data_IF_677178420748
#
_entry.id   IF_677178420748
#
_cell.length_a   1.000
_cell.length_b   1.000
_cell.length_c   1.000
_cell.angle_alpha   90.00
_cell.angle_beta   90.00
_cell.angle_gamma   90.00
#
_symmetry.space_group_name_H-M   'P 1'
#
loop_
_entity.id
_entity.type
_entity.pdbx_description
1 polymer ?
#
# COMPACT_ATOMS: atom_id res chain seq x y z
N UNK A 1 -23.18 11.80 -19.05
CA UNK A 1 -22.34 11.27 -17.36
C UNK A 1 -20.93 11.79 -16.85
N UNK A 2 -20.73 12.40 -15.58
CA UNK A 2 -19.75 13.13 -15.54
C UNK A 2 -19.08 12.50 -13.97
N UNK A 3 -18.27 12.30 -13.47
CA UNK A 3 -16.85 12.06 -12.60
C UNK A 3 -16.53 13.83 -11.73
N UNK A 4 -17.33 13.61 -10.57
CA UNK A 4 -15.94 14.84 -10.37
C UNK A 4 -15.32 13.75 -8.64
N UNK A 5 -13.75 13.63 -8.39
CA UNK A 5 -13.13 12.85 -7.58
C UNK A 5 -12.14 14.02 -6.99
N UNK A 6 -12.35 13.98 -5.20
CA UNK A 6 -11.85 14.77 -4.31
C UNK A 6 -10.70 13.73 -3.81
N UNK A 7 -9.19 13.76 -3.57
CA UNK A 7 -8.24 12.90 -2.96
C UNK A 7 -7.63 13.73 -1.74
N UNK A 8 -7.85 13.21 -0.80
CA UNK A 8 -6.57 13.89 0.09
C UNK A 8 -6.27 12.73 0.96
N UNK A 9 -4.54 13.00 0.39
CA UNK A 9 -3.22 12.17 0.57
C UNK A 9 -2.48 13.00 2.33
N UNK A 10 -2.33 12.10 2.62
CA UNK A 10 -1.16 12.20 3.89
C UNK A 10 0.32 11.26 3.88
N UNK A 11 1.44 11.78 3.18
CA UNK A 11 2.27 11.27 3.07
C UNK A 11 3.51 11.10 4.16
N UNK A 12 3.93 10.12 4.99
CA UNK A 12 4.55 10.15 6.11
C UNK A 12 5.74 9.68 6.18
N UNK A 13 6.89 10.43 6.41
CA UNK A 13 8.16 10.17 6.25
C UNK A 13 8.82 9.66 7.82
N UNK A 14 8.92 8.78 7.89
CA UNK A 14 9.36 8.31 8.99
C UNK A 14 8.73 8.48 10.03
N UNK A 15 7.50 8.25 10.22
CA UNK A 15 6.80 8.35 11.23
C UNK A 15 6.14 9.47 10.68
N UNK A 16 5.78 10.58 11.95
CA UNK A 16 5.28 11.78 11.82
C UNK A 16 6.71 12.69 11.72
N UNK A 17 7.57 12.14 11.65
CA UNK A 17 8.55 13.57 11.58
C UNK A 17 8.42 14.81 10.33
N UNK A 18 8.31 13.75 9.25
CA UNK A 18 7.78 14.64 8.36
C UNK A 18 6.63 14.29 7.45
N UNK A 19 5.44 15.01 7.80
CA UNK A 19 4.07 14.84 6.51
C UNK A 19 3.55 15.69 5.34
N UNK A 20 3.58 15.55 4.60
CA UNK A 20 2.86 16.34 3.53
C UNK A 20 1.59 15.59 3.27
N UNK A 21 0.58 17.15 2.99
CA UNK A 21 -0.18 16.67 2.62
C UNK A 21 -0.80 16.76 1.15
N UNK A 22 -1.72 16.43 0.53
CA UNK A 22 -2.09 16.74 -1.16
C UNK A 22 -3.19 16.66 -1.23
N UNK A 23 -3.89 17.47 -1.49
CA UNK A 23 -5.12 17.49 -2.19
C UNK A 23 -5.04 17.50 -3.59
N UNK A 24 -6.03 17.18 -4.08
CA UNK A 24 -6.30 16.45 -5.30
C UNK A 24 -8.08 16.96 -6.23
N UNK A 25 -7.83 17.37 -6.94
CA UNK A 25 -9.27 17.77 -7.56
C UNK A 25 -9.49 17.21 -9.38
N UNK A 26 -10.30 16.42 -9.10
CA UNK A 26 -10.21 15.44 -10.50
C UNK A 26 -11.76 15.59 -11.29
N UNK A 27 -11.54 15.50 -12.55
CA UNK A 27 -12.81 15.51 -13.40
C UNK A 27 -12.66 14.57 -14.72
N UNK A 28 -13.38 13.70 -14.98
CA UNK A 28 -13.31 12.51 -15.43
C UNK A 28 -11.99 11.71 -15.67
N UNK A 29 -11.58 11.68 -14.46
CA UNK A 29 -10.07 10.99 -14.58
C UNK A 29 -9.09 11.93 -14.87
N UNK A 30 -9.12 13.15 -14.97
CA UNK A 30 -8.13 14.07 -15.41
C UNK A 30 -7.88 15.08 -14.02
N UNK A 31 -7.24 15.49 -13.76
CA UNK A 31 -6.69 16.11 -12.42
C UNK A 31 -6.70 17.03 -13.09
N UNK A 32 -7.67 18.45 -12.15
CA UNK A 32 -7.48 19.58 -12.83
C UNK A 32 -6.47 20.97 -11.69
N UNK A 33 -6.62 20.39 -11.01
CA UNK A 33 -5.90 21.06 -9.56
C UNK A 33 -5.27 20.28 -8.77
N UNK A 34 -4.38 20.53 -8.15
CA UNK A 34 -4.02 20.05 -6.67
C UNK A 34 -3.25 21.09 -5.33
N UNK A 35 -4.00 21.20 -3.98
CA UNK A 35 -2.85 22.00 -2.59
C UNK A 35 -1.94 20.79 -2.43
N UNK A 36 -0.59 21.25 -2.37
CA UNK A 36 0.72 21.07 -2.19
C UNK A 36 1.14 21.47 -0.64
N UNK A 37 1.04 20.95 0.61
CA UNK A 37 1.51 21.64 2.20
C UNK A 37 2.74 22.27 1.53
N UNK A 38 3.69 21.13 0.75
CA UNK A 38 5.34 22.01 0.46
C UNK A 38 5.32 23.29 -0.06
N UNK A 39 4.10 23.54 -1.11
CA UNK A 39 4.21 24.76 -1.86
C UNK A 39 3.09 25.90 -0.87
N UNK A 40 2.00 25.52 -0.34
CA UNK A 40 1.42 25.81 0.30
C UNK A 40 0.38 26.63 -0.34
N UNK A 41 -0.14 26.39 -1.25
CA UNK A 41 -0.90 26.68 -2.77
C UNK A 41 -1.84 25.59 -3.19
N UNK A 42 -2.86 26.36 -3.97
CA UNK A 42 -3.72 25.49 -4.84
C UNK A 42 -2.63 25.51 -6.31
N UNK A 43 -2.36 24.70 -7.11
CA UNK A 43 -1.65 24.68 -8.35
C UNK A 43 -2.36 24.04 -9.26
N UNK A 44 -2.75 24.36 -10.56
CA UNK A 44 -3.63 24.07 -11.50
C UNK A 44 -2.70 23.16 -12.07
N UNK A 45 -3.02 22.12 -12.57
CA UNK A 45 -2.60 21.08 -13.30
C UNK A 45 -2.81 21.09 -14.95
N UNK A 46 -4.40 21.51 -15.04
CA UNK A 46 -4.65 22.02 -16.88
C UNK A 46 -5.22 23.42 -16.57
N UNK A 47 -5.15 24.01 -17.70
CA UNK A 47 -5.55 25.08 -18.32
C UNK A 47 -7.25 25.18 -17.55
N UNK A 48 -7.96 24.35 -17.90
CA UNK A 48 -9.14 24.43 -16.79
C UNK A 48 -9.30 24.01 -15.30
N UNK A 49 -8.02 23.90 -14.88
CA UNK A 49 -8.24 24.32 -13.11
C UNK A 49 -7.28 25.34 -13.19
N UNK A 50 -6.91 26.67 -13.66
CA UNK A 50 -6.56 27.64 -13.51
C UNK A 50 -7.48 28.38 -12.57
N UNK A 51 -8.67 28.50 -13.22
CA UNK A 51 -9.45 29.83 -12.34
C UNK A 51 -9.72 29.34 -11.02
N UNK A 52 -10.11 28.21 -10.72
CA UNK A 52 -10.28 27.73 -9.95
C UNK A 52 -8.89 27.40 -8.85
N UNK A 53 -8.23 27.43 -9.47
CA UNK A 53 -6.69 27.20 -8.32
C UNK A 53 -6.45 29.04 -7.34
N UNK A 54 -6.98 29.90 -8.93
CA UNK A 54 -6.88 31.26 -8.55
C UNK A 54 -8.25 31.81 -7.49
N UNK A 55 -9.67 31.09 -7.99
CA UNK A 55 -10.49 31.58 -6.39
C UNK A 55 -9.82 30.75 -5.19
N UNK A 56 -9.61 29.33 -5.49
CA UNK A 56 -9.31 28.79 -3.94
C UNK A 56 -8.20 29.68 -3.26
N UNK A 57 -6.74 29.83 -4.05
CA UNK A 57 -6.13 30.81 -3.55
C UNK A 57 -6.17 32.22 -2.66
N UNK A 58 -7.27 32.45 -3.25
CA UNK A 58 -7.89 33.84 -2.74
C UNK A 58 -8.74 34.04 -1.68
N UNK A 59 -9.26 32.81 -1.04
CA UNK A 59 -9.90 32.13 -0.37
C UNK A 59 -9.22 32.06 1.28
N UNK A 60 -8.82 33.49 1.75
CA UNK A 60 -7.97 33.26 3.20
C UNK A 60 -8.34 31.84 3.91
N UNK A 61 -9.65 31.47 4.78
CA UNK A 61 -10.06 30.59 5.54
C UNK A 61 -10.20 29.35 4.53
N UNK A 62 -10.24 28.95 3.49
CA UNK A 62 -9.87 28.18 2.39
C UNK A 62 -8.17 27.09 2.47
N UNK A 63 -7.58 28.35 1.92
CA UNK A 63 -6.19 28.08 1.65
C UNK A 63 -5.60 28.42 3.31
N UNK A 64 -6.11 28.92 4.35
CA UNK A 64 -5.28 28.71 5.62
C UNK A 64 -5.92 27.11 6.38
N UNK A 65 -6.88 26.56 5.96
CA UNK A 65 -7.35 25.46 6.55
C UNK A 65 -6.41 24.18 5.65
N UNK A 66 -6.31 24.52 4.24
CA UNK A 66 -5.97 23.61 3.23
C UNK A 66 -3.79 23.47 3.88
N UNK A 67 -3.15 24.52 4.58
CA UNK A 67 -2.21 24.77 5.14
C UNK A 67 -1.97 23.64 6.49
N UNK A 68 -3.13 24.06 7.31
CA UNK A 68 -3.14 23.09 8.69
C UNK A 68 -3.47 22.27 8.54
N UNK A 69 -4.04 21.32 7.34
CA UNK A 69 -4.12 19.81 7.06
C UNK A 69 -3.43 19.18 7.74
N UNK A 70 -2.00 19.71 7.05
CA UNK A 70 -0.52 18.76 7.80
C UNK A 70 -0.88 18.09 9.61
N UNK A 71 -0.89 19.09 10.21
CA UNK A 71 -1.13 19.08 11.83
C UNK A 71 -2.82 18.38 12.12
N UNK A 72 -3.45 18.92 11.42
CA UNK A 72 -4.96 18.79 12.26
C UNK A 72 -5.77 17.74 11.91
N UNK A 73 -5.25 17.26 10.20
CA UNK A 73 -5.77 16.16 9.87
C UNK A 73 -4.79 14.75 9.72
N UNK A 74 -3.88 15.39 9.14
CA UNK A 74 -2.89 14.46 8.73
C UNK A 74 -1.96 13.70 10.49
N UNK A 75 -1.46 14.77 11.38
CA UNK A 75 -0.56 14.27 12.77
C UNK A 75 -2.18 13.81 13.48
N UNK A 76 -2.66 13.96 13.40
CA UNK A 76 -3.62 13.82 14.30
C UNK A 76 -4.19 12.15 13.74
N UNK A 77 -4.61 11.81 12.48
CA UNK A 77 -5.58 10.63 12.31
C UNK A 77 -4.28 10.10 12.49
N UNK A 78 -2.77 10.17 11.68
CA UNK A 78 -2.10 9.18 12.38
C UNK A 78 -1.94 8.46 13.64
N UNK A 79 -1.99 9.41 14.69
CA UNK A 79 -2.17 8.96 16.26
C UNK A 79 -3.44 8.41 16.34
N UNK A 80 -4.14 8.73 16.16
CA UNK A 80 -5.39 8.21 16.07
C UNK A 80 -5.59 6.74 15.82
N UNK A 81 -5.02 6.39 14.66
CA UNK A 81 -5.11 5.12 13.61
C UNK A 81 -3.59 4.57 14.25
N UNK A 82 -2.51 5.22 14.71
CA UNK A 82 -2.02 3.99 15.29
C UNK A 82 -2.01 2.65 15.80
N UNK A 83 -2.45 2.47 16.90
CA UNK A 83 -2.88 0.84 17.30
C UNK A 83 -3.46 0.31 16.24
N UNK A 84 -4.24 0.45 15.47
CA UNK A 84 -4.72 -0.08 14.48
C UNK A 84 -4.35 -0.89 13.00
N UNK A 85 -4.02 0.15 12.76
CA UNK A 85 -3.16 0.39 11.48
C UNK A 85 -1.12 0.13 11.33
N UNK A 86 -0.50 1.26 11.92
CA UNK A 86 0.64 1.47 11.87
C UNK A 86 1.25 -0.10 13.11
N UNK A 87 0.80 -0.16 14.03
CA UNK A 87 1.01 -1.43 15.28
C UNK A 87 0.32 -2.55 15.44
N UNK A 88 -0.59 -2.61 14.33
CA UNK A 88 -1.42 -3.73 13.88
C UNK A 88 -0.33 -4.70 13.22
N UNK A 89 -0.43 -5.79 13.92
CA UNK A 89 0.12 -7.14 13.52
C UNK A 89 -0.52 -8.39 13.66
N UNK A 90 -0.45 -9.13 12.62
CA UNK A 90 -1.41 -10.79 12.60
C UNK A 90 -0.67 -11.48 12.14
N UNK A 91 -0.11 -12.65 12.74
CA UNK A 91 0.50 -13.93 12.52
C UNK A 91 0.28 -14.55 11.76
N UNK A 92 0.93 -15.25 11.05
CA UNK A 92 1.35 -15.56 9.39
C UNK A 92 0.29 -17.67 10.36
N UNK A 93 -0.60 -17.72 9.11
CA UNK A 93 -0.65 -19.21 9.76
C UNK A 93 -0.32 -19.89 8.15
N UNK A 94 0.46 -20.87 8.94
CA UNK A 94 1.96 -21.98 7.63
C UNK A 94 1.06 -23.04 7.60
N UNK A 95 1.10 -23.54 6.43
CA UNK A 95 0.78 -25.17 6.27
C UNK A 95 1.71 -25.21 4.57
N UNK A 96 2.47 -26.44 4.99
CA UNK A 96 2.94 -27.09 4.82
C UNK A 96 2.42 -28.57 3.65
N UNK A 97 2.08 -28.50 2.37
CA UNK A 97 1.64 -29.23 1.73
C UNK A 97 2.73 -29.85 0.07
N UNK A 98 2.48 -31.38 -0.51
CA UNK A 98 2.70 -32.05 -1.42
C UNK A 98 1.84 -31.12 -2.18
N UNK A 99 2.08 -31.30 -3.67
CA UNK A 99 1.74 -30.30 -4.69
C UNK A 99 1.43 -31.27 -5.93
N UNK A 100 0.64 -32.17 -6.27
CA UNK A 100 0.88 -32.60 -7.48
C UNK A 100 1.25 -31.77 -9.20
N UNK A 101 2.46 -32.29 -9.47
CA UNK A 101 2.95 -31.46 -10.91
C UNK A 101 2.09 -31.71 -11.75
N UNK A 102 0.70 -31.22 -12.51
CA UNK A 102 0.21 -31.46 -13.73
C UNK A 102 0.98 -31.92 -14.72
N UNK A 103 1.80 -31.40 -15.13
CA UNK A 103 2.64 -31.56 -16.46
C UNK A 103 3.66 -32.77 -16.25
N UNK A 104 4.65 -32.68 -15.16
CA UNK A 104 5.63 -33.81 -14.86
C UNK A 104 5.02 -35.08 -13.45
N UNK A 105 4.75 -36.50 -13.81
CA UNK A 105 5.07 -36.96 -12.96
C UNK A 105 6.16 -37.56 -12.08
N UNK A 106 7.35 -36.80 -12.61
CA UNK A 106 8.58 -37.17 -11.46
C UNK A 106 9.21 -36.02 -10.53
N UNK A 107 8.34 -34.80 -10.59
CA UNK A 107 8.82 -33.79 -9.78
C UNK A 107 7.56 -33.73 -8.69
N UNK A 108 8.46 -34.18 -7.32
CA UNK A 108 7.25 -33.60 -6.06
C UNK A 108 7.42 -32.18 -5.91
N UNK A 109 6.46 -31.00 -5.43
CA UNK A 109 6.70 -30.48 -5.21
C UNK A 109 5.94 -29.92 -3.90
N UNK A 110 6.59 -29.39 -3.18
CA UNK A 110 6.45 -29.13 -1.41
C UNK A 110 5.63 -27.39 -2.11
N UNK A 111 4.47 -27.06 -1.49
CA UNK A 111 4.17 -25.70 -1.29
C UNK A 111 3.52 -25.52 0.15
N UNK A 112 4.69 -24.21 0.87
CA UNK A 112 4.57 -23.57 1.78
C UNK A 112 3.33 -22.31 1.49
N UNK A 113 1.64 -22.37 2.19
CA UNK A 113 1.12 -21.96 1.97
C UNK A 113 0.69 -20.83 3.63
N UNK A 114 1.42 -19.92 2.93
CA UNK A 114 1.12 -18.90 4.31
C UNK A 114 0.03 -17.38 4.27
N UNK A 115 -0.93 -17.72 5.12
CA UNK A 115 -1.88 -16.68 5.12
C UNK A 115 -2.41 -16.12 6.01
N UNK A 116 -3.53 -14.98 5.92
CA UNK A 116 -3.72 -14.46 7.08
C UNK A 116 -2.91 -13.43 7.84
N UNK A 117 -1.78 -13.09 7.70
CA UNK A 117 -0.94 -11.82 7.69
C UNK A 117 -1.12 -10.63 7.48
N UNK A 118 -0.33 -9.92 8.70
CA UNK A 118 -0.68 -8.73 8.05
C UNK A 118 0.76 -7.57 8.90
N UNK A 119 1.49 -6.97 9.02
CA UNK A 119 1.72 -6.05 7.29
C UNK A 119 1.97 -7.03 6.34
N UNK A 120 1.87 -6.61 5.12
CA UNK A 120 2.36 -7.31 3.53
C UNK A 120 3.84 -7.90 3.78
N UNK A 121 4.60 -7.07 4.57
CA UNK A 121 6.30 -7.37 4.57
C UNK A 121 6.17 -8.94 5.02
N UNK A 122 6.60 -9.87 4.39
CA UNK A 122 7.20 -11.01 4.80
C UNK A 122 8.43 -11.91 4.05
N UNK A 123 8.94 -12.61 5.02
CA UNK A 123 10.19 -13.42 4.13
C UNK A 123 9.84 -14.77 4.11
N UNK A 124 10.13 -15.74 3.82
CA UNK A 124 10.05 -17.26 3.43
C UNK A 124 10.95 -18.03 3.41
N UNK A 125 11.83 -18.76 3.77
CA UNK A 125 12.51 -19.74 3.42
C UNK A 125 12.35 -21.32 3.44
N UNK A 126 12.83 -21.84 2.53
CA UNK A 126 13.37 -22.90 2.71
C UNK A 126 15.01 -23.72 3.31
N UNK A 127 14.62 -24.95 3.89
CA UNK A 127 15.42 -25.48 4.61
C UNK A 127 15.73 -27.03 4.21
N UNK A 128 16.60 -27.56 3.45
CA UNK A 128 17.01 -28.77 3.53
C UNK A 128 18.19 -29.68 4.29
N UNK A 129 17.52 -30.10 5.29
CA UNK A 129 18.72 -30.93 6.00
C UNK A 129 20.09 -29.74 6.84
N UNK A 130 18.68 -28.29 6.88
CA UNK A 130 19.50 -27.74 8.06
C UNK A 130 20.35 -26.77 6.52
N UNK A 131 20.10 -26.82 5.15
CA UNK A 131 20.85 -26.07 4.68
C UNK A 131 19.54 -24.70 3.51
N UNK A 132 19.87 -24.01 3.32
CA UNK A 132 19.01 -22.99 2.82
C UNK A 132 18.88 -23.64 1.30
N UNK A 133 17.69 -23.11 0.59
CA UNK A 133 17.24 -23.66 -0.39
C UNK A 133 16.97 -22.29 -0.98
N UNK A 134 17.30 -21.98 -2.72
CA UNK A 134 17.12 -21.09 -2.94
C UNK A 134 17.00 -21.06 -4.57
N UNK A 135 17.59 -22.04 -5.01
CA UNK A 135 17.61 -22.48 -6.23
C UNK A 135 16.35 -23.34 -7.20
N UNK A 136 15.93 -24.00 -6.15
CA UNK A 136 14.33 -24.53 -6.40
C UNK A 136 12.94 -23.75 -5.76
N UNK A 137 13.37 -23.23 -5.33
CA UNK A 137 12.41 -21.80 -4.80
C UNK A 137 11.98 -20.65 -5.61
N UNK A 138 10.30 -20.87 -6.06
CA UNK A 138 9.54 -20.31 -6.46
C UNK A 138 8.09 -19.73 -5.62
N UNK A 139 8.38 -18.06 -5.63
CA UNK A 139 7.37 -18.02 -5.13
C UNK A 139 6.36 -17.14 -6.19
N UNK A 140 5.21 -16.83 -5.61
CA UNK A 140 4.38 -15.89 -6.14
C UNK A 140 4.20 -14.55 -5.54
N UNK A 141 3.66 -13.51 -5.66
CA UNK A 141 3.66 -12.48 -5.59
C UNK A 141 3.08 -12.41 -3.95
N UNK A 142 2.80 -11.13 -3.20
CA UNK A 142 1.94 -11.23 -1.69
C UNK A 142 0.66 -10.91 -2.15
N UNK A 143 -0.27 -11.49 -1.77
CA UNK A 143 -1.72 -10.92 -2.34
C UNK A 143 -2.78 -10.48 -1.09
N UNK A 144 -3.40 -9.32 -1.83
CA UNK A 144 -4.13 -8.91 -0.87
C UNK A 144 -5.51 -9.53 -0.31
N UNK A 145 -6.22 -9.87 0.86
CA UNK A 145 -7.32 -10.78 0.85
C UNK A 145 -8.36 -10.18 0.78
N UNK A 146 -8.61 -8.57 1.21
CA UNK A 146 -9.27 -7.82 1.14
C UNK A 146 -10.06 -7.68 2.22
N UNK A 147 -9.21 -8.47 3.34
CA UNK A 147 -9.91 -8.16 4.98
C UNK A 147 -8.95 -7.45 6.00
N UNK A 148 -7.98 -6.97 5.12
CA UNK A 148 -7.04 -6.38 5.75
C UNK A 148 -5.90 -7.51 6.45
N UNK A 149 -5.89 -8.82 5.62
CA UNK A 149 -4.82 -10.11 5.70
C UNK A 149 -4.32 -10.19 4.28
N UNK A 150 -2.88 -10.60 4.11
CA UNK A 150 -2.42 -11.01 3.20
C UNK A 150 -2.21 -12.61 2.95
N UNK A 151 -1.51 -13.03 1.76
CA UNK A 151 -1.67 -14.52 1.34
C UNK A 151 -0.39 -14.27 0.33
N UNK A 152 0.43 -15.66 0.39
CA UNK A 152 1.81 -15.70 -0.05
C UNK A 152 2.02 -17.24 -0.54
N UNK A 153 2.30 -17.62 -1.68
CA UNK A 153 2.42 -19.26 -1.66
C UNK A 153 3.92 -19.35 -1.99
N UNK A 154 4.43 -20.07 -1.66
CA UNK A 154 6.49 -20.43 -1.97
C UNK A 154 6.53 -21.46 -2.02
N UNK A 155 6.35 -22.39 -3.28
CA UNK A 155 6.85 -23.78 -3.73
C UNK A 155 8.32 -24.09 -3.72
N UNK A 156 8.57 -24.84 -3.42
CA UNK A 156 10.06 -26.16 -3.48
C UNK A 156 9.60 -27.06 -4.37
N UNK A 157 10.47 -27.28 -5.46
CA UNK A 157 10.93 -28.52 -6.41
C UNK A 157 11.01 -29.33 -5.75
N UNK A 158 11.18 -30.76 -5.72
CA UNK A 158 12.10 -31.75 -4.63
C UNK A 158 11.62 -32.83 -6.01
N UNK A 159 13.24 -33.25 -5.88
CA UNK A 159 13.41 -34.86 -6.77
C UNK A 159 13.11 -35.92 -6.04
N UNK A 160 12.06 -36.09 -5.66
CA UNK A 160 12.26 -38.23 -5.22
C UNK A 160 13.32 -38.94 -5.10
N UNK A 161 14.18 -39.10 -4.01
CA UNK A 161 15.34 -39.95 -3.72
C UNK A 161 14.60 -41.17 -3.77
#
# INVERSE_FOLDING_TARGET
>A
VFLAMGEAECQYFNGTERVRFVERRSHNREQLLHFDSDVGLFVADTPLGEPQAKYLNSQPDTLENARLAVDTFCRHNYQVSTPYITERKVQPKVRVAPVQSSSLPQTDRLACYVTGFYPAQIEVKWFQNGREETERVVSTDVIPNGDWTYQVLVMLETSPQ
#
